data_IF_217118107157
#
_entry.id   IF_217118107157
#
_cell.length_a   1.000
_cell.length_b   1.000
_cell.length_c   1.000
_cell.angle_alpha   90.00
_cell.angle_beta   90.00
_cell.angle_gamma   90.00
#
_symmetry.space_group_name_H-M   'P 1'
#
loop_
_entity.id
_entity.type
_entity.pdbx_description
1 polymer ?
#
# COMPACT_ATOMS: atom_id res chain seq x y z
N UNK A 1 -6.54 4.37 -21.76
CA UNK A 1 -5.38 4.09 -21.68
C UNK A 1 -5.11 4.74 -20.23
N UNK A 2 -4.72 3.84 -19.13
CA UNK A 2 -4.47 4.67 -18.04
C UNK A 2 -3.01 5.57 -17.80
N UNK A 3 -3.42 6.53 -17.59
CA UNK A 3 -2.10 7.50 -16.99
C UNK A 3 -1.44 6.47 -15.78
N UNK A 4 -0.66 5.34 -15.85
CA UNK A 4 0.49 5.34 -15.29
C UNK A 4 1.85 6.53 -14.66
N UNK A 5 1.32 7.32 -13.80
CA UNK A 5 1.92 8.11 -13.21
C UNK A 5 3.89 7.40 -13.39
N UNK A 6 4.45 7.51 -13.53
CA UNK A 6 5.71 7.17 -13.81
C UNK A 6 6.32 7.34 -12.60
N UNK A 7 6.63 6.44 -11.72
CA UNK A 7 7.12 7.19 -10.22
C UNK A 7 8.59 6.20 -10.45
N UNK A 8 9.77 7.10 -9.91
CA UNK A 8 11.03 6.43 -9.83
C UNK A 8 11.43 6.24 -8.40
N UNK A 9 12.27 5.12 -7.97
CA UNK A 9 12.88 4.55 -7.14
C UNK A 9 13.69 5.80 -6.34
N UNK A 10 13.16 5.88 -4.99
CA UNK A 10 13.69 6.84 -3.84
C UNK A 10 15.72 6.11 -3.68
N UNK A 11 15.80 5.16 -3.71
CA UNK A 11 17.15 4.59 -3.92
C UNK A 11 18.23 4.58 -4.56
N UNK A 12 17.30 4.32 -5.86
CA UNK A 12 18.36 3.96 -7.24
C UNK A 12 17.80 4.51 -8.47
N UNK A 13 16.96 5.73 -8.12
CA UNK A 13 16.54 6.32 -9.42
C UNK A 13 15.82 5.34 -10.60
N UNK A 14 15.48 4.33 -10.73
CA UNK A 14 14.92 3.10 -11.28
C UNK A 14 13.39 3.28 -11.35
N UNK A 15 13.10 2.89 -12.57
CA UNK A 15 11.34 2.83 -12.56
C UNK A 15 10.80 1.64 -10.85
N UNK A 16 9.51 2.47 -10.70
CA UNK A 16 8.41 1.88 -9.88
C UNK A 16 7.55 1.13 -10.76
N UNK A 17 6.54 -0.14 -10.07
CA UNK A 17 5.75 -0.47 -10.36
C UNK A 17 4.61 -1.01 -9.31
N UNK A 18 3.59 -0.34 -9.47
CA UNK A 18 2.34 -0.76 -8.44
C UNK A 18 2.29 -2.24 -8.91
N UNK A 19 2.59 -2.81 -7.48
CA UNK A 19 1.89 -3.94 -7.43
C UNK A 19 0.30 -3.94 -6.20
N UNK A 20 -0.08 -4.75 -6.97
CA UNK A 20 -1.74 -5.37 -6.38
C UNK A 20 -1.25 -6.81 -5.09
N UNK A 21 -1.26 -6.54 -4.24
CA UNK A 21 -1.72 -7.49 -3.33
C UNK A 21 -3.10 -8.31 -3.56
N UNK A 22 -2.72 -9.83 -3.57
CA UNK A 22 -4.45 -9.96 -4.12
C UNK A 22 -5.04 -10.97 -3.49
N UNK A 23 -3.64 -11.73 -2.00
CA UNK A 23 -4.02 -12.54 -1.03
C UNK A 23 -3.13 -11.33 -0.11
N UNK A 24 -3.63 -10.74 0.86
CA UNK A 24 -3.27 -9.73 1.74
C UNK A 24 -2.19 -9.73 2.14
N UNK A 25 -1.17 -9.04 2.58
CA UNK A 25 0.07 -9.43 3.48
C UNK A 25 -0.50 -10.16 4.64
N UNK A 26 -0.08 -11.57 5.12
CA UNK A 26 -0.43 -12.47 6.08
C UNK A 26 0.90 -12.10 7.13
N UNK A 27 1.26 -11.10 6.84
CA UNK A 27 2.36 -10.77 8.09
C UNK A 27 1.61 -9.65 9.48
N UNK A 28 1.21 -10.84 10.21
CA UNK A 28 0.40 -10.25 11.64
C UNK A 28 0.96 -8.96 12.18
N UNK A 29 0.60 -7.68 11.47
CA UNK A 29 0.13 -6.31 12.34
C UNK A 29 -0.33 -6.43 13.11
N UNK A 30 -0.40 -6.90 14.15
CA UNK A 30 -0.79 -6.93 15.69
C UNK A 30 -1.28 -5.86 16.06
N UNK A 31 -2.87 -5.30 15.54
CA UNK A 31 -3.64 -4.21 16.18
C UNK A 31 -3.94 -5.17 17.33
N UNK A 32 -4.18 -4.20 18.42
CA UNK A 32 -4.84 -4.06 19.83
C UNK A 32 -6.09 -4.86 19.55
N UNK A 33 -6.14 -5.67 21.13
CA UNK A 33 -7.10 -6.38 21.06
C UNK A 33 -8.73 -5.85 21.13
N UNK A 34 -8.60 -4.76 21.05
CA UNK A 34 -9.96 -3.66 20.40
C UNK A 34 -10.33 -3.93 18.87
N UNK A 35 -9.49 -4.37 18.06
CA UNK A 35 -9.26 -3.82 16.27
C UNK A 35 -9.95 -4.49 15.81
N UNK A 36 -11.35 -4.74 16.22
CA UNK A 36 -12.40 -5.06 15.14
C UNK A 36 -13.72 -4.18 15.49
N UNK A 37 -13.66 -3.71 16.74
CA UNK A 37 -14.52 -2.75 17.19
C UNK A 37 -14.07 -1.46 16.81
N UNK A 38 -13.15 -1.03 16.87
CA UNK A 38 -12.67 0.87 16.30
C UNK A 38 -13.01 0.85 14.89
N UNK A 39 -13.55 -0.06 13.78
CA UNK A 39 -13.35 0.52 12.57
C UNK A 39 -15.00 -0.09 11.92
N UNK A 40 -15.89 -0.32 12.62
CA UNK A 40 -17.02 -0.80 12.07
C UNK A 40 -17.93 0.58 11.93
N UNK A 41 -17.41 1.50 11.91
CA UNK A 41 -17.80 2.87 11.26
C UNK A 41 -17.22 3.35 10.36
N UNK A 42 -15.52 2.79 10.00
CA UNK A 42 -14.92 3.15 9.13
C UNK A 42 -14.90 3.04 8.04
N UNK A 43 -14.70 3.51 6.94
CA UNK A 43 -14.70 3.46 5.50
C UNK A 43 -12.98 2.92 5.20
N UNK A 44 -12.88 1.09 4.81
CA UNK A 44 -11.81 1.13 4.02
C UNK A 44 -10.91 1.18 2.70
N UNK A 45 -10.08 1.23 2.61
CA UNK A 45 -9.18 1.25 1.62
C UNK A 45 -8.17 0.75 1.33
N UNK A 46 -7.91 0.50 -0.02
CA UNK A 46 -6.71 -0.70 -0.21
C UNK A 46 -5.56 -0.07 0.01
N UNK A 47 -4.10 -0.53 0.17
CA UNK A 47 -2.70 -0.48 0.62
C UNK A 47 -1.92 -1.41 -0.54
N UNK A 48 -1.39 -0.53 -1.39
CA UNK A 48 -0.58 -1.32 -2.05
C UNK A 48 0.55 -0.74 -2.48
N UNK A 49 1.96 -1.64 -2.61
CA UNK A 49 2.92 -0.83 -2.79
C UNK A 49 3.36 -1.30 -4.10
N UNK A 50 3.76 0.01 -4.09
CA UNK A 50 4.98 -0.16 -5.40
C UNK A 50 6.63 -0.29 -4.97
N UNK A 51 6.86 -1.23 -6.21
CA UNK A 51 8.29 -2.09 -5.74
C UNK A 51 9.42 -1.57 -6.95
N UNK A 52 10.26 -1.67 -6.58
CA UNK A 52 11.33 -1.31 -8.02
C UNK A 52 12.34 -2.70 -7.99
N UNK A 53 12.09 -2.81 -9.45
CA UNK A 53 12.16 -3.94 -10.01
C UNK A 53 14.03 -4.62 -9.78
N UNK A 54 14.54 -3.26 -9.45
CA UNK A 54 16.39 -3.17 -9.65
C UNK A 54 16.51 -3.62 -8.00
N UNK A 55 16.41 -2.97 -7.24
CA UNK A 55 16.67 -2.81 -5.80
C UNK A 55 16.00 -3.30 -4.36
N UNK A 56 14.52 -4.08 -5.31
CA UNK A 56 13.35 -4.47 -4.11
C UNK A 56 12.86 -3.49 -3.09
N UNK A 57 13.40 -1.67 -3.25
CA UNK A 57 12.84 -1.39 -2.35
C UNK A 57 10.93 -1.15 -2.61
N UNK A 58 10.31 -0.82 -1.71
CA UNK A 58 9.06 -1.25 -1.93
C UNK A 58 8.60 0.53 -0.90
N UNK A 59 7.31 0.78 -1.58
CA UNK A 59 6.80 2.33 -0.75
C UNK A 59 5.21 1.62 -0.47
N UNK A 60 5.02 1.99 0.07
CA UNK A 60 3.34 1.64 0.61
C UNK A 60 2.30 2.63 0.76
N UNK A 61 1.30 3.07 -0.08
CA UNK A 61 0.30 3.63 0.01
C UNK A 61 -0.89 3.24 -0.12
N UNK A 62 -1.94 3.94 0.74
CA UNK A 62 -3.41 4.03 0.75
C UNK A 62 -4.24 4.70 -1.16
N UNK A 63 -4.79 3.72 -1.59
CA UNK A 63 -5.49 4.42 -2.56
C UNK A 63 -6.48 5.57 -2.30
N UNK A 64 -7.06 5.49 -1.24
CA UNK A 64 -8.03 6.45 -0.40
C UNK A 64 -7.54 7.11 0.91
N UNK A 65 -6.39 7.64 0.85
CA UNK A 65 -6.04 7.78 2.19
C UNK A 65 -7.14 8.58 3.43
N UNK A 66 -8.20 9.61 2.49
CA UNK A 66 -9.23 10.24 2.88
C UNK A 66 -10.06 9.38 4.14
N UNK A 67 -10.30 8.33 3.60
CA UNK A 67 -11.45 7.23 4.21
C UNK A 67 -11.04 6.64 5.73
N UNK A 68 -9.66 6.93 6.13
CA UNK A 68 -8.74 6.54 7.25
C UNK A 68 -8.86 8.00 8.38
N UNK A 69 -9.43 9.03 8.21
CA UNK A 69 -9.64 10.21 8.81
C UNK A 69 -10.59 9.83 9.75
#
# INVERSE_FOLDING_TARGET
>A
MHNRQERTCLKCGDKIIKCYVDDGLKGLLVKNPDGDRLFSNKKNTNINPFICTNCGFAEWYADKPEDLI
#
